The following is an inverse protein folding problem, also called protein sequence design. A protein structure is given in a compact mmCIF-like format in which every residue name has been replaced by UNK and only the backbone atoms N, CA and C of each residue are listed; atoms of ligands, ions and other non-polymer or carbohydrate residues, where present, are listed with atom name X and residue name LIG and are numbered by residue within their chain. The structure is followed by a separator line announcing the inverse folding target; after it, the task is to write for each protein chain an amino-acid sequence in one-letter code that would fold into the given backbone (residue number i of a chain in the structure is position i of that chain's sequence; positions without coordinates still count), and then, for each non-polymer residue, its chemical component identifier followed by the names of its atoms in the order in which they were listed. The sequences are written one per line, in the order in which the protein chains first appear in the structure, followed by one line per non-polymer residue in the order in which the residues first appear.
data_IF_054821061778
#
_entry.id   IF_054821061778
#
_cell.length_a   1.000
_cell.length_b   1.000
_cell.length_c   1.000
_cell.angle_alpha   90.00
_cell.angle_beta   90.00
_cell.angle_gamma   90.00
#
_symmetry.space_group_name_H-M   'P 1'
#
loop_
_entity.id
_entity.type
_entity.pdbx_description
1 polymer ?
#
# COMPACT_ATOMS: atom_id res chain seq x y z
N UNK A 1 4.36 47.26 18.26
CA UNK A 1 4.51 46.01 17.91
C UNK A 1 6.01 45.84 18.83
N UNK A 2 6.35 46.56 19.47
CA UNK A 2 7.83 46.64 20.34
C UNK A 2 7.47 46.25 22.20
N UNK A 3 6.61 45.97 22.23
CA UNK A 3 6.43 46.05 24.18
C UNK A 3 7.17 44.92 24.08
N UNK A 4 7.01 43.95 24.17
CA UNK A 4 7.28 42.67 24.43
C UNK A 4 8.57 41.80 24.39
N UNK A 5 9.19 42.42 23.16
CA UNK A 5 10.60 41.88 22.83
C UNK A 5 11.80 42.88 23.61
N UNK A 6 10.80 44.12 24.27
CA UNK A 6 12.40 44.49 25.07
C UNK A 6 11.85 44.82 26.46
N UNK A 7 11.00 44.43 26.75
CA UNK A 7 10.63 44.18 28.15
C UNK A 7 11.47 43.37 28.70
N UNK A 8 11.21 43.40 30.42
CA UNK A 8 12.53 42.65 31.17
C UNK A 8 11.45 41.75 31.68
N UNK A 9 11.76 40.30 31.84
CA UNK A 9 11.63 39.27 32.64
C UNK A 9 10.46 39.49 33.60
N UNK A 10 11.20 39.81 34.90
CA UNK A 10 9.78 40.47 36.04
C UNK A 10 8.73 40.90 35.01
N UNK A 11 8.92 42.39 34.35
CA UNK A 11 7.73 43.03 34.14
C UNK A 11 6.93 42.11 32.66
N UNK A 12 7.74 41.69 32.36
CA UNK A 12 6.71 40.40 31.07
C UNK A 12 5.94 39.58 31.96
N UNK A 13 6.52 38.60 33.15
CA UNK A 13 6.04 38.11 33.60
C UNK A 13 4.79 38.53 34.60
N UNK A 14 4.83 39.99 34.89
CA UNK A 14 3.69 40.65 36.05
C UNK A 14 2.62 40.67 34.93
N UNK A 15 2.79 41.03 33.74
CA UNK A 15 2.22 42.22 32.81
C UNK A 15 0.91 40.53 32.40
N UNK A 16 1.70 39.20 32.15
CA UNK A 16 1.18 38.17 31.67
C UNK A 16 0.11 37.32 33.18
N UNK A 17 0.46 37.32 34.11
CA UNK A 17 -0.21 37.18 35.65
C UNK A 17 -1.68 37.90 35.20
N UNK A 18 -1.76 39.62 35.05
CA UNK A 18 -2.53 40.54 35.19
C UNK A 18 -3.55 40.57 33.89
N UNK A 19 -3.27 39.65 32.56
CA UNK A 19 -4.26 39.36 31.16
C UNK A 19 -5.18 38.26 31.65
N UNK A 20 -6.31 38.66 31.91
CA UNK A 20 -7.44 38.05 32.06
C UNK A 20 -7.99 37.15 30.43
N UNK A 21 -7.63 35.68 30.37
CA UNK A 21 -8.27 34.69 29.44
C UNK A 21 -9.44 35.42 28.67
N UNK A 22 -10.35 35.48 28.87
CA UNK A 22 -11.77 35.29 29.16
C UNK A 22 -12.06 36.49 27.78
N UNK A 23 -11.12 37.53 27.45
CA UNK A 23 -11.63 38.85 26.52
C UNK A 23 -10.75 38.37 24.88
N UNK A 24 -11.49 39.00 24.24
CA UNK A 24 -10.34 39.13 22.82
C UNK A 24 -9.78 39.87 22.85
N UNK A 25 -9.16 40.75 23.44
CA UNK A 25 -8.17 41.63 23.53
C UNK A 25 -7.06 40.91 24.53
N UNK A 26 -7.29 40.57 25.01
CA UNK A 26 -6.42 39.96 26.23
C UNK A 26 -6.02 38.61 24.82
N UNK A 27 -6.52 37.65 24.55
CA UNK A 27 -6.15 36.68 23.23
C UNK A 27 -5.24 37.25 22.22
N UNK A 28 -5.41 38.19 21.87
CA UNK A 28 -4.23 39.66 21.09
C UNK A 28 -2.87 39.50 21.72
N UNK A 29 -3.15 39.72 23.22
CA UNK A 29 -1.92 40.00 24.19
C UNK A 29 -1.04 38.94 24.19
N UNK A 30 -2.18 37.47 24.72
CA UNK A 30 -1.31 36.49 24.55
C UNK A 30 -0.46 35.65 23.29
N UNK A 31 -1.62 36.06 21.99
CA UNK A 31 -0.65 36.00 21.28
C UNK A 31 0.83 36.87 20.78
N UNK A 32 0.85 37.93 21.29
CA UNK A 32 1.78 38.67 21.22
C UNK A 32 2.69 38.37 21.85
N UNK A 33 2.61 37.82 23.41
CA UNK A 33 3.47 37.19 23.98
C UNK A 33 4.34 36.22 23.54
N UNK A 34 3.43 35.46 22.60
CA UNK A 34 3.88 33.76 22.32
C UNK A 34 5.14 34.12 21.18
N UNK A 35 4.73 34.99 20.24
CA UNK A 35 5.67 35.18 19.09
C UNK A 35 6.32 36.27 19.65
N UNK A 36 6.83 37.35 20.65
CA UNK A 36 7.44 38.33 20.62
C UNK A 36 8.34 38.28 21.81
N UNK A 37 8.18 37.29 22.93
CA UNK A 37 8.55 37.24 23.60
C UNK A 37 10.17 36.93 23.92
N UNK A 38 11.10 37.34 24.74
CA UNK A 38 12.25 36.64 24.15
C UNK A 38 12.61 35.25 25.36
N UNK A 39 11.91 35.35 26.65
CA UNK A 39 11.84 34.54 27.60
C UNK A 39 10.82 33.11 27.56
N UNK A 40 10.98 31.99 27.00
CA UNK A 40 10.83 30.73 26.80
C UNK A 40 9.56 30.12 28.05
N UNK A 41 9.94 30.75 29.08
CA UNK A 41 8.79 30.84 30.39
C UNK A 41 7.37 31.49 30.43
N UNK A 42 7.79 32.90 29.62
CA UNK A 42 6.45 33.75 29.48
C UNK A 42 5.56 33.31 28.03
N UNK A 43 6.65 32.60 27.07
CA UNK A 43 6.12 32.19 25.97
C UNK A 43 4.76 30.68 26.41
N UNK A 44 6.04 30.16 26.98
CA UNK A 44 4.85 28.90 27.43
C UNK A 44 4.13 29.37 28.29
N UNK A 45 3.60 30.08 29.34
CA UNK A 45 2.42 30.47 29.85
C UNK A 45 1.60 31.28 29.14
N UNK A 46 2.23 31.90 27.93
CA UNK A 46 1.31 32.54 27.22
C UNK A 46 0.28 31.40 26.12
N UNK A 47 0.81 30.60 25.80
CA UNK A 47 0.37 29.41 24.90
C UNK A 47 -0.84 28.68 26.15
N UNK A 48 -0.56 28.89 27.13
CA UNK A 48 -0.89 28.09 28.05
C UNK A 48 -2.45 28.51 28.36
N UNK A 49 -2.52 30.18 28.28
CA UNK A 49 -3.94 31.01 28.47
C UNK A 49 -4.48 31.08 26.80
N UNK A 50 -3.63 30.60 25.74
CA UNK A 50 -4.31 31.47 24.87
C UNK A 50 -5.41 30.45 24.04
N UNK A 51 -6.81 30.77 23.98
CA UNK A 51 -8.07 29.81 23.38
C UNK A 51 -8.81 30.04 22.51
N UNK A 52 -8.39 31.36 21.48
CA UNK A 52 -8.71 31.56 20.34
C UNK A 52 -8.25 30.71 18.81
N UNK A 53 -9.11 29.94 18.63
CA UNK A 53 -8.83 29.02 17.12
C UNK A 53 -8.02 29.72 16.30
N UNK A 54 -8.52 30.63 15.76
CA UNK A 54 -7.32 31.40 14.32
C UNK A 54 -5.75 32.00 14.82
N UNK A 55 -6.02 32.18 16.31
CA UNK A 55 -4.35 32.81 16.90
C UNK A 55 -4.00 31.37 17.24
N UNK A 56 -4.52 30.39 17.44
CA UNK A 56 -3.60 29.21 17.43
C UNK A 56 -2.94 28.67 16.81
N UNK A 57 -3.73 28.62 15.45
CA UNK A 57 -3.48 28.04 14.07
C UNK A 57 -2.08 28.82 13.59
N UNK A 58 -2.15 30.44 13.90
CA UNK A 58 -1.23 31.59 13.59
C UNK A 58 0.57 30.82 14.53
N UNK A 59 -0.19 30.62 15.90
CA UNK A 59 1.40 30.37 16.65
C UNK A 59 1.60 29.38 15.85
N UNK A 60 0.79 28.02 15.64
CA UNK A 60 1.23 26.77 15.16
C UNK A 60 1.69 26.49 14.00
N UNK A 61 2.13 27.28 13.41
CA UNK A 61 2.12 27.79 11.60
C UNK A 61 3.89 28.72 11.82
N UNK A 62 3.59 29.94 12.83
CA UNK A 62 4.51 30.41 12.29
C UNK A 62 6.46 30.00 13.62
N UNK A 63 5.30 29.62 14.49
CA UNK A 63 6.66 29.64 15.83
C UNK A 63 7.80 28.64 15.78
N UNK A 64 8.50 29.21 16.42
CA UNK A 64 10.11 28.40 15.95
C UNK A 64 10.19 27.80 17.05
N UNK A 65 9.73 27.85 18.48
CA UNK A 65 9.46 26.79 19.56
C UNK A 65 8.89 25.90 19.09
N UNK A 66 9.44 24.05 18.85
CA UNK A 66 8.73 22.90 18.61
C UNK A 66 7.83 22.90 19.87
N UNK A 67 7.83 22.82 21.14
CA UNK A 67 7.05 23.09 22.00
C UNK A 67 5.81 23.90 21.97
N UNK A 68 5.55 24.71 21.79
CA UNK A 68 4.51 26.06 21.65
C UNK A 68 4.14 25.80 20.77
N UNK A 69 4.68 24.66 19.28
CA UNK A 69 3.80 24.68 18.23
C UNK A 69 2.86 23.55 18.16
N UNK A 70 3.70 22.70 19.22
CA UNK A 70 2.82 21.34 19.61
C UNK A 70 1.20 22.14 20.60
N UNK A 71 1.69 22.56 22.15
CA UNK A 71 0.89 22.75 22.17
C UNK A 71 -0.34 23.89 21.93
N UNK A 72 0.19 24.69 20.78
CA UNK A 72 -0.92 25.13 20.03
C UNK A 72 -2.12 24.62 19.33
N UNK A 73 -1.43 22.99 18.70
CA UNK A 73 -2.37 22.07 18.07
C UNK A 73 -2.72 21.39 18.29
N UNK A 74 -2.56 20.97 19.95
CA UNK A 74 -3.15 20.52 20.95
C UNK A 74 -4.45 20.66 21.53
N UNK A 75 -4.32 22.51 21.32
CA UNK A 75 -5.47 23.64 21.81
C UNK A 75 -6.59 23.32 20.69
N UNK A 76 -6.48 23.05 19.49
CA UNK A 76 -7.03 23.47 18.46
C UNK A 76 -8.18 21.79 18.87
N UNK A 77 -9.65 22.41 18.63
CA UNK A 77 -10.46 21.59 19.19
C UNK A 77 -11.76 21.46 18.11
N UNK A 78 -11.28 22.00 17.13
CA UNK A 78 -12.00 22.14 15.61
C UNK A 78 -11.63 21.68 14.33
N UNK A 79 -12.66 20.78 13.44
CA UNK A 79 -11.42 20.12 12.61
C UNK A 79 -10.76 21.02 11.28
N UNK A 80 -11.59 22.63 11.35
CA UNK A 80 -11.55 23.38 10.02
C UNK A 80 -10.26 24.33 10.53
N UNK A 81 -9.72 24.00 11.68
CA UNK A 81 -8.28 24.82 12.29
C UNK A 81 -7.30 23.48 12.18
N UNK A 82 -8.00 22.56 12.34
CA UNK A 82 -6.80 21.36 12.08
C UNK A 82 -6.27 21.46 10.80
N UNK A 83 -7.07 21.51 10.02
CA UNK A 83 -7.25 21.46 8.83
C UNK A 83 -6.23 22.40 8.20
N UNK A 84 -6.27 23.56 8.36
CA UNK A 84 -5.38 24.21 8.03
C UNK A 84 -4.36 24.53 8.74
N UNK A 85 -3.86 23.79 9.52
CA UNK A 85 -2.56 23.52 9.99
C UNK A 85 -2.09 22.23 9.40
N UNK A 86 -2.65 21.12 9.14
CA UNK A 86 -2.50 19.62 8.45
C UNK A 86 -2.27 20.41 6.80
N UNK A 87 -2.70 21.22 6.11
CA UNK A 87 -2.18 22.06 4.97
C UNK A 87 -0.76 22.88 4.70
N UNK A 88 -0.68 22.97 5.94
CA UNK A 88 0.48 24.22 6.18
C UNK A 88 2.02 23.24 5.74
N UNK A 89 2.89 23.75 5.03
CA UNK A 89 4.02 23.05 4.64
C UNK A 89 5.32 23.48 5.30
N UNK A 90 5.02 22.42 6.54
CA UNK A 90 6.84 22.71 7.76
C UNK A 90 7.52 21.72 6.94
N UNK A 91 8.97 22.92 7.73
CA UNK A 91 10.05 21.91 6.89
C UNK A 91 10.01 20.20 8.26
N UNK A 92 9.28 20.39 9.32
CA UNK A 92 9.21 19.44 9.63
C UNK A 92 7.47 18.76 9.50
N UNK A 93 7.39 17.70 9.18
CA UNK A 93 6.23 17.10 8.67
C UNK A 93 5.80 16.35 10.22
N UNK A 94 5.94 16.13 11.47
CA UNK A 94 5.48 15.67 12.52
C UNK A 94 4.41 17.22 12.80
N UNK A 95 4.07 18.65 12.39
CA UNK A 95 3.41 18.97 13.02
C UNK A 95 1.97 18.65 12.29
N UNK A 96 2.38 18.42 10.71
CA UNK A 96 1.15 17.86 9.52
C UNK A 96 0.59 16.46 10.48
N UNK A 97 1.18 15.69 10.68
CA UNK A 97 0.95 14.43 11.38
C UNK A 97 0.18 14.37 12.39
N UNK A 98 0.22 15.25 13.49
CA UNK A 98 -0.49 15.81 14.98
C UNK A 98 -1.56 16.07 14.12
N UNK A 99 -1.54 17.38 13.37
CA UNK A 99 -3.05 17.78 12.79
C UNK A 99 -4.02 16.50 12.60
N UNK A 100 -3.37 15.93 11.49
CA UNK A 100 -4.07 15.18 10.97
C UNK A 100 -5.17 13.95 11.33
N UNK A 101 -3.41 13.90 12.85
CA UNK A 101 -4.24 12.40 13.63
C UNK A 101 -5.21 13.04 14.48
N UNK A 102 -5.56 14.44 14.53
CA UNK A 102 -6.59 15.20 15.04
C UNK A 102 -8.26 15.23 14.24
N UNK A 103 -8.40 15.12 12.87
CA UNK A 103 -9.34 15.42 12.50
C UNK A 103 -10.00 14.30 12.45
N UNK A 104 -11.58 14.55 12.28
CA UNK A 104 -12.58 13.32 12.60
C UNK A 104 -13.11 13.41 11.08
N UNK A 105 -13.44 14.63 10.65
CA UNK A 105 -14.26 14.70 9.42
C UNK A 105 -13.39 14.06 7.78
N UNK A 106 -14.24 13.48 7.37
CA UNK A 106 -14.19 12.39 6.47
C UNK A 106 -13.85 13.27 5.29
N UNK A 107 -14.81 13.86 4.98
CA UNK A 107 -14.21 15.36 3.52
C UNK A 107 -12.87 15.85 3.68
N UNK A 108 -12.63 16.68 4.89
CA UNK A 108 -11.38 17.25 5.14
C UNK A 108 -10.01 15.82 4.98
N UNK A 109 -10.33 15.25 5.49
CA UNK A 109 -8.98 13.91 5.68
C UNK A 109 -9.28 13.23 4.35
N UNK A 110 -9.97 13.21 3.06
CA UNK A 110 -10.05 12.81 1.86
C UNK A 110 -9.58 14.30 0.88
N UNK A 111 -9.90 15.47 1.21
CA UNK A 111 -8.89 16.50 0.82
C UNK A 111 -7.79 15.99 0.91
N UNK A 112 -6.99 15.98 2.30
CA UNK A 112 -5.50 16.23 2.10
C UNK A 112 -5.25 14.77 1.65
N UNK A 113 -5.74 13.61 1.68
CA UNK A 113 -5.27 12.65 0.85
C UNK A 113 -5.13 12.22 -0.68
N UNK A 114 -6.18 13.42 -1.22
CA UNK A 114 -6.13 13.95 -3.10
C UNK A 114 -4.59 14.45 -3.20
N UNK A 115 -4.21 15.56 -2.47
CA UNK A 115 -3.22 16.81 -2.89
C UNK A 115 -2.64 17.23 -2.12
N UNK A 116 -2.24 16.75 -0.95
CA UNK A 116 -1.54 17.02 0.07
C UNK A 116 0.22 17.07 -0.59
N UNK A 117 1.11 18.12 -0.30
CA UNK A 117 2.18 17.70 -1.64
C UNK A 117 3.22 16.75 -0.88
N UNK A 118 3.26 16.59 0.34
CA UNK A 118 4.09 15.38 1.36
C UNK A 118 3.14 14.15 0.76
N UNK A 119 3.73 13.25 0.28
CA UNK A 119 3.12 11.77 0.31
C UNK A 119 2.68 10.70 1.70
N UNK A 120 3.62 10.96 2.65
CA UNK A 120 3.63 10.92 3.38
C UNK A 120 2.04 11.24 4.50
N UNK A 121 2.01 12.09 4.21
CA UNK A 121 0.64 13.00 4.72
C UNK A 121 -0.59 12.85 3.94
N UNK A 122 -0.37 12.47 2.75
CA UNK A 122 -1.48 11.76 2.18
C UNK A 122 -1.92 10.84 2.52
N UNK A 123 -0.97 9.37 3.07
CA UNK A 123 -0.56 8.31 3.55
C UNK A 123 -1.30 8.32 4.61
N UNK A 124 -0.95 9.43 5.51
CA UNK A 124 -1.68 9.06 7.15
C UNK A 124 -2.70 10.01 7.04
N UNK A 125 -3.66 10.57 6.12
CA UNK A 125 -5.06 10.83 5.57
C UNK A 125 -5.81 9.80 5.62
N UNK A 126 -5.12 9.06 4.18
CA UNK A 126 -5.43 7.93 4.20
C UNK A 126 -5.90 6.75 4.70
N UNK A 127 -4.79 6.87 6.25
CA UNK A 127 -5.14 5.46 6.90
C UNK A 127 -6.17 6.37 8.12
N UNK A 128 -6.72 7.22 7.71
CA UNK A 128 -7.89 7.55 8.87
C UNK A 128 -9.44 7.73 7.86
N UNK A 129 -9.22 7.06 6.37
CA UNK A 129 -10.39 6.93 6.29
C UNK A 129 -11.23 6.11 6.18
N UNK A 130 -12.56 5.78 6.72
CA UNK A 130 -13.37 4.58 6.73
C UNK A 130 -14.24 4.78 5.65
N UNK A 131 -14.62 6.19 5.08
CA UNK A 131 -15.75 6.18 3.60
C UNK A 131 -15.18 5.12 2.59
N UNK A 132 -15.85 4.02 2.14
CA UNK A 132 -15.51 3.25 0.95
C UNK A 132 -15.60 3.93 -0.30
N UNK A 133 -16.36 5.18 -0.53
CA UNK A 133 -16.77 6.15 -1.92
C UNK A 133 -15.08 6.78 -2.43
N UNK A 134 -14.73 7.38 -1.05
CA UNK A 134 -13.20 7.80 -0.71
C UNK A 134 -12.13 7.00 -0.93
N UNK A 135 -12.07 5.93 -0.27
CA UNK A 135 -10.65 4.99 -0.44
C UNK A 135 -11.29 4.21 -1.90
N UNK A 136 -12.40 4.10 -2.66
CA UNK A 136 -12.28 4.06 -3.93
C UNK A 136 -11.77 4.91 -4.89
N UNK A 137 -12.42 6.27 -4.57
CA UNK A 137 -11.72 7.13 -5.63
C UNK A 137 -10.20 7.11 -5.50
N UNK A 138 -9.58 6.96 -4.23
CA UNK A 138 -8.35 7.11 -4.24
C UNK A 138 -7.39 6.48 -5.09
N UNK A 139 -7.82 5.26 -4.74
CA UNK A 139 -7.17 3.48 -5.41
C UNK A 139 -7.38 3.84 -6.67
N UNK A 140 -8.20 4.63 -7.13
CA UNK A 140 -8.69 4.56 -8.91
C UNK A 140 -8.11 6.17 -9.19
N UNK A 141 -7.88 7.06 -9.08
CA UNK A 141 -7.81 8.06 -9.30
C UNK A 141 -6.35 8.85 -9.18
N UNK A 142 -5.82 8.85 -8.14
CA UNK A 142 -4.56 9.13 -7.21
C UNK A 142 -3.16 9.25 -8.18
N UNK A 143 -2.71 9.94 -8.54
CA UNK A 143 -1.23 10.17 -9.51
C UNK A 143 -0.58 9.75 -8.71
N UNK A 144 -0.62 9.54 -7.30
CA UNK A 144 0.64 8.93 -6.44
C UNK A 144 0.25 7.77 -6.27
N UNK A 145 1.19 6.14 -6.57
CA UNK A 145 0.66 4.96 -6.78
C UNK A 145 0.85 4.22 -4.88
N UNK A 146 1.78 5.08 -4.18
CA UNK A 146 1.44 4.95 -3.07
C UNK A 146 0.22 5.56 -2.23
N UNK A 147 -0.31 6.28 -2.52
CA UNK A 147 -1.87 6.45 -2.29
C UNK A 147 -2.74 5.90 -2.73
N UNK A 148 -2.71 5.51 -3.65
CA UNK A 148 -3.55 3.74 -4.29
C UNK A 148 -3.31 3.37 -3.02
N UNK A 149 -2.22 2.52 -3.40
CA UNK A 149 -1.52 1.03 -2.39
C UNK A 149 -1.99 1.46 -1.06
N UNK A 150 -2.24 3.02 0.06
CA UNK A 150 -2.63 3.06 0.92
C UNK A 150 -4.29 2.74 0.75
N UNK A 151 -5.08 3.25 -0.08
CA UNK A 151 -6.14 3.28 -0.28
C UNK A 151 -6.87 1.44 -0.32
N UNK A 152 -5.86 0.86 -0.94
CA UNK A 152 -6.33 -0.29 -1.39
C UNK A 152 -6.53 -1.01 0.30
N UNK A 153 -5.78 -0.70 0.82
CA UNK A 153 -5.73 -1.74 2.54
C UNK A 153 -6.95 -1.14 2.88
N UNK A 154 -7.28 -0.30 2.60
CA UNK A 154 -9.43 0.08 3.50
C UNK A 154 -10.02 -0.58 2.36
N UNK A 155 -9.76 -0.37 1.45
CA UNK A 155 -11.23 -0.95 0.48
C UNK A 155 -11.21 -2.50 0.73
N UNK A 156 -13.06 -2.77 0.52
CA UNK A 156 -13.51 -4.09 1.03
C UNK A 156 -14.27 -4.48 -0.27
N UNK A 157 -14.49 -3.85 -0.98
CA UNK A 157 -14.78 -4.48 -2.57
C UNK A 157 -13.87 -5.36 -3.21
N UNK A 158 -14.11 -6.46 -3.39
CA UNK A 158 -13.53 -7.41 -3.88
C UNK A 158 -14.05 -6.83 -5.72
N UNK A 159 -14.97 -6.93 -6.05
CA UNK A 159 -15.21 -6.43 -7.43
C UNK A 159 -14.15 -4.94 -7.82
N UNK A 160 -14.45 -4.42 -7.24
CA UNK A 160 -13.30 -3.13 -7.39
C UNK A 160 -12.10 -3.01 -7.36
N UNK A 161 -11.79 -4.32 -6.45
CA UNK A 161 -10.30 -4.49 -5.99
C UNK A 161 -9.84 -5.91 -7.38
N UNK A 162 -10.89 -6.75 -7.75
CA UNK A 162 -9.94 -7.17 -8.99
C UNK A 162 -10.01 -6.63 -10.13
N UNK A 163 -10.90 -5.14 -10.64
CA UNK A 163 -10.84 -4.37 -11.26
C UNK A 163 -9.30 -3.70 -11.33
N UNK A 164 -8.91 -3.20 -9.73
CA UNK A 164 -7.73 -2.41 -10.27
C UNK A 164 -7.08 -3.47 -10.42
N UNK A 165 -6.56 -4.58 -10.27
CA UNK A 165 -5.50 -5.59 -10.00
C UNK A 165 -5.57 -5.77 -11.73
N UNK A 166 -6.42 -5.70 -12.43
CA UNK A 166 -6.59 -5.84 -13.55
C UNK A 166 -5.90 -4.83 -14.37
N UNK A 167 -6.32 -3.35 -14.05
CA UNK A 167 -6.31 -1.72 -14.68
C UNK A 167 -5.26 -0.89 -14.09
N UNK A 168 -5.15 -1.20 -13.27
CA UNK A 168 -4.02 0.13 -12.58
C UNK A 168 -2.47 0.11 -13.65
N UNK A 169 -2.39 1.08 -13.69
CA UNK A 169 -0.91 1.33 -14.50
C UNK A 169 -0.03 1.06 -13.81
N UNK A 170 0.36 1.13 -12.50
CA UNK A 170 1.19 0.54 -11.50
C UNK A 170 1.39 -0.82 -11.03
N UNK A 171 2.28 -1.82 -11.71
CA UNK A 171 2.47 -3.30 -11.34
C UNK A 171 2.43 -2.93 -9.34
N UNK A 172 2.98 -2.68 -8.46
CA UNK A 172 2.99 -2.58 -7.71
C UNK A 172 1.46 -2.49 -7.08
N UNK A 173 0.55 -1.65 -7.47
CA UNK A 173 -0.50 -1.43 -6.90
C UNK A 173 -1.59 -2.50 -7.62
N UNK A 174 -1.22 -3.41 -8.85
CA UNK A 174 -1.82 -4.41 -9.00
C UNK A 174 -1.31 -5.59 -8.02
N UNK A 175 -0.37 -5.42 -7.56
CA UNK A 175 0.06 -6.47 -6.67
C UNK A 175 -0.55 -5.93 -5.66
N UNK A 176 -0.98 -5.32 -4.74
CA UNK A 176 -1.53 -4.53 -3.93
C UNK A 176 -2.64 -4.95 -3.51
N UNK A 177 -3.35 -5.08 -4.76
CA UNK A 177 -5.17 -5.42 -5.25
C UNK A 177 -4.99 -6.46 -4.76
N UNK A 178 -4.11 -7.59 -5.67
CA UNK A 178 -4.45 -8.97 -5.59
C UNK A 178 -4.16 -9.03 -3.81
N UNK A 179 -3.08 -9.31 -3.79
CA UNK A 179 -2.89 -9.83 -1.94
C UNK A 179 -3.98 -9.20 -1.15
N UNK A 180 -5.14 -8.14 -1.82
CA UNK A 180 -6.35 -7.85 -0.79
C UNK A 180 -7.54 -8.63 -0.96
N UNK A 181 -7.45 -9.72 -2.24
CA UNK A 181 -8.44 -10.47 -2.86
C UNK A 181 -8.43 -11.87 -1.82
N UNK A 182 -9.70 -11.91 -1.77
CA UNK A 182 -9.85 -13.07 -0.52
C UNK A 182 -10.71 -14.23 -1.29
N UNK A 183 -11.32 -13.49 -2.86
CA UNK A 183 -12.25 -14.35 -3.36
C UNK A 183 -11.96 -15.25 -4.66
N UNK A 184 -11.54 -16.50 -4.38
CA UNK A 184 -10.68 -17.14 -5.09
C UNK A 184 -11.09 -17.07 -6.79
N UNK A 185 -12.22 -17.02 -7.28
CA UNK A 185 -12.86 -16.96 -8.08
C UNK A 185 -12.60 -15.55 -8.84
N UNK A 186 -12.54 -14.36 -8.32
CA UNK A 186 -11.99 -13.20 -8.72
C UNK A 186 -10.75 -12.76 -8.76
N UNK A 187 -9.93 -14.03 -7.94
CA UNK A 187 -8.26 -14.26 -8.45
C UNK A 187 -8.02 -14.79 -9.82
N UNK A 188 -8.70 -16.13 -10.15
CA UNK A 188 -8.72 -17.07 -10.68
C UNK A 188 -8.83 -15.88 -12.30
N UNK A 189 -10.19 -15.15 -12.17
CA UNK A 189 -10.27 -14.02 -13.49
C UNK A 189 -9.23 -13.09 -13.70
N UNK A 190 -8.88 -12.63 -12.67
CA UNK A 190 -7.53 -12.11 -12.55
C UNK A 190 -5.99 -12.57 -13.02
N UNK A 191 -5.79 -13.56 -12.75
CA UNK A 191 -4.88 -14.55 -13.67
C UNK A 191 -5.13 -14.69 -15.23
N UNK A 192 -6.30 -15.07 -15.37
CA UNK A 192 -6.78 -15.59 -16.58
C UNK A 192 -6.57 -14.52 -17.67
N UNK A 193 -7.14 -12.82 -17.16
CA UNK A 193 -7.48 -11.62 -17.96
C UNK A 193 -6.11 -10.69 -17.81
N UNK A 194 -5.18 -10.43 -17.01
CA UNK A 194 -3.82 -10.24 -16.70
C UNK A 194 -3.28 -9.93 -18.10
N UNK A 195 -2.94 -9.21 -18.68
CA UNK A 195 -1.55 -8.68 -19.76
C UNK A 195 -0.30 -8.71 -19.24
N UNK A 196 0.20 -8.71 -18.13
CA UNK A 196 1.18 -9.05 -17.49
C UNK A 196 1.85 -10.21 -17.15
N UNK A 197 2.48 -11.24 -17.47
CA UNK A 197 2.78 -12.79 -17.35
C UNK A 197 3.08 -12.36 -15.79
N UNK A 198 3.84 -11.75 -15.04
CA UNK A 198 4.20 -11.12 -13.54
C UNK A 198 3.33 -10.61 -12.76
N UNK A 199 2.50 -10.74 -13.31
CA UNK A 199 0.78 -10.35 -12.62
C UNK A 199 0.48 -11.41 -12.79
N UNK A 200 -0.07 -12.25 -13.58
CA UNK A 200 -0.97 -13.48 -13.71
C UNK A 200 0.08 -14.39 -12.50
N UNK A 201 1.43 -14.47 -12.70
CA UNK A 201 1.79 -15.35 -11.44
C UNK A 201 1.77 -14.89 -10.17
N UNK A 202 1.67 -13.14 -9.54
CA UNK A 202 1.12 -13.10 -8.55
C UNK A 202 -0.02 -13.68 -8.25
N UNK A 203 -1.26 -13.35 -8.87
CA UNK A 203 -2.59 -14.05 -8.83
C UNK A 203 -2.13 -15.41 -8.58
N UNK A 204 -1.98 -16.22 -9.47
CA UNK A 204 -1.68 -17.77 -8.90
C UNK A 204 -1.37 -18.26 -7.53
N UNK A 205 -0.18 -17.23 -7.38
CA UNK A 205 0.37 -17.92 -5.92
C UNK A 205 -0.25 -17.24 -4.45
N UNK A 206 -1.44 -16.14 -5.30
CA UNK A 206 -2.55 -15.82 -4.62
C UNK A 206 -3.39 -16.66 -3.96
N UNK A 207 -3.92 -17.42 -5.09
CA UNK A 207 -4.86 -18.22 -5.18
C UNK A 207 -3.81 -19.42 -4.55
N UNK A 208 -2.88 -20.02 -4.61
CA UNK A 208 -2.62 -20.95 -3.94
C UNK A 208 -2.18 -21.11 -2.39
N UNK A 209 -1.94 -19.99 -1.65
CA UNK A 209 -2.23 -19.11 -0.84
C UNK A 209 -3.67 -19.32 0.39
N UNK A 210 -4.83 -18.89 -0.61
CA UNK A 210 -6.28 -18.63 -0.27
C UNK A 210 -6.52 -20.57 -0.51
N UNK A 211 -6.27 -21.91 -0.75
CA UNK A 211 -6.18 -22.96 -0.77
C UNK A 211 -6.98 -23.75 -0.06
N UNK A 212 -8.31 -24.27 0.02
CA UNK A 212 -8.70 -24.68 1.23
C UNK A 212 -8.07 -26.20 1.50
N UNK A 213 -7.93 -26.41 2.93
CA UNK A 213 -7.55 -27.78 3.42
C UNK A 213 -8.14 -28.79 2.14
N UNK A 214 -9.14 -28.63 1.55
CA UNK A 214 -9.59 -29.65 0.97
C UNK A 214 -9.21 -29.62 -0.68
N UNK A 215 -8.27 -28.88 -1.27
CA UNK A 215 -8.04 -27.91 -2.09
C UNK A 215 -8.72 -27.20 -3.10
N UNK A 216 -8.67 -26.61 -4.67
CA UNK A 216 -9.41 -25.97 -4.92
C UNK A 216 -10.77 -26.85 -6.09
N UNK A 217 -11.22 -25.89 -6.02
CA UNK A 217 -12.71 -26.95 -7.11
C UNK A 217 -12.09 -26.99 -8.70
N UNK A 218 -12.23 -27.62 -9.25
CA UNK A 218 -11.83 -27.89 -10.77
C UNK A 218 -12.64 -27.03 -11.53
N UNK A 219 -13.92 -26.26 -11.30
CA UNK A 219 -13.78 -25.38 -12.10
C UNK A 219 -13.25 -24.16 -12.18
N UNK A 220 -12.34 -23.56 -11.15
CA UNK A 220 -11.43 -22.97 -10.48
C UNK A 220 -10.05 -22.75 -11.53
N UNK A 221 -9.50 -23.98 -11.25
CA UNK A 221 -8.64 -24.39 -12.07
C UNK A 221 -8.35 -24.78 -13.47
N UNK A 222 -9.71 -25.28 -14.32
CA UNK A 222 -9.41 -25.57 -15.08
C UNK A 222 -9.29 -24.63 -16.61
N UNK A 223 -10.06 -23.30 -16.87
CA UNK A 223 -9.54 -22.49 -17.30
C UNK A 223 -8.73 -21.90 -17.26
N UNK A 224 -7.55 -22.15 -15.99
CA UNK A 224 -5.95 -22.25 -15.93
C UNK A 224 -5.02 -22.75 -16.11
N UNK A 225 -5.59 -24.15 -16.95
CA UNK A 225 -4.59 -24.77 -17.60
C UNK A 225 -4.36 -23.94 -19.25
N UNK A 226 -4.86 -23.14 -19.71
CA UNK A 226 -3.75 -22.36 -20.78
C UNK A 226 -3.10 -21.47 -20.65
N UNK A 227 -2.69 -21.40 -19.29
CA UNK A 227 -1.73 -20.21 -19.04
C UNK A 227 -0.08 -21.29 -18.71
N UNK A 228 -0.31 -22.63 -18.86
CA UNK A 228 0.52 -23.40 -19.05
C UNK A 228 1.70 -23.03 -20.16
N UNK A 229 1.12 -22.59 -21.41
CA UNK A 229 2.03 -21.92 -22.28
C UNK A 229 2.74 -20.94 -21.93
N UNK A 230 2.76 -20.30 -20.68
CA UNK A 230 4.00 -19.29 -20.00
C UNK A 230 4.88 -19.80 -19.28
N UNK A 231 6.07 -19.66 -19.27
CA UNK A 231 6.96 -20.08 -18.97
C UNK A 231 7.28 -19.51 -17.10
N UNK A 232 6.88 -18.34 -16.79
CA UNK A 232 6.32 -17.44 -15.81
C UNK A 232 5.25 -18.36 -14.82
N UNK A 233 4.13 -18.85 -15.43
CA UNK A 233 3.08 -19.36 -14.70
C UNK A 233 3.00 -21.18 -14.96
N UNK A 234 3.45 -21.54 -15.92
CA UNK A 234 3.44 -23.06 -15.92
C UNK A 234 3.40 -23.64 -14.80
N UNK A 235 4.43 -23.60 -13.80
CA UNK A 235 4.86 -24.06 -12.69
C UNK A 235 3.54 -24.25 -11.82
N UNK A 236 3.06 -22.92 -11.47
CA UNK A 236 2.17 -22.37 -10.77
C UNK A 236 0.67 -22.99 -11.21
N UNK A 237 0.18 -23.07 -12.23
CA UNK A 237 -0.68 -23.37 -13.00
C UNK A 237 -0.56 -25.38 -12.90
N UNK A 238 0.67 -26.19 -12.96
CA UNK A 238 0.70 -27.56 -12.72
C UNK A 238 0.05 -27.49 -10.96
N UNK A 239 0.89 -27.09 -10.17
CA UNK A 239 0.83 -27.11 -8.82
C UNK A 239 -0.41 -27.11 -8.39
N UNK A 240 -1.19 -26.29 -8.97
CA UNK A 240 -3.04 -26.27 -8.81
C UNK A 240 -3.63 -26.55 -9.19
N UNK A 241 -3.18 -27.61 -10.63
CA UNK A 241 -4.18 -28.94 -10.56
C UNK A 241 -4.02 -30.10 -10.45
N UNK A 242 -2.46 -30.60 -10.27
CA UNK A 242 -2.33 -31.31 -8.99
C UNK A 242 -3.19 -31.34 -7.61
N UNK A 243 -3.26 -30.15 -6.95
CA UNK A 243 -4.29 -29.65 -5.66
C UNK A 243 -5.23 -30.42 -6.28
N UNK A 244 -5.77 -29.74 -6.90
CA UNK A 244 -7.41 -30.00 -7.55
C UNK A 244 -7.60 -31.10 -8.43
N UNK A 245 -6.81 -31.76 -8.36
CA UNK A 245 -7.13 -33.29 -8.91
C UNK A 245 -7.45 -33.14 -10.62
N UNK A 246 -6.85 -31.77 -11.45
CA UNK A 246 -7.20 -31.33 -12.68
C UNK A 246 -5.81 -32.02 -13.57
N UNK A 247 -6.57 -33.00 -14.50
CA UNK A 247 -5.79 -33.75 -15.63
C UNK A 247 -5.27 -32.59 -16.54
N UNK A 248 -3.77 -32.21 -16.16
CA UNK A 248 -3.34 -31.16 -16.24
C UNK A 248 -2.00 -31.86 -18.17
N UNK A 249 -1.91 -33.07 -17.94
CA UNK A 249 -1.26 -34.18 -18.46
C UNK A 249 -1.66 -34.22 -19.81
N UNK A 250 -3.50 -34.20 -20.05
CA UNK A 250 -4.44 -34.40 -21.42
C UNK A 250 -4.17 -33.17 -22.04
N UNK A 251 -4.01 -31.96 -20.88
CA UNK A 251 -4.49 -30.84 -21.96
C UNK A 251 -3.06 -29.96 -22.06
N UNK A 252 -1.33 -30.65 -21.84
CA UNK A 252 -0.66 -30.00 -22.45
C UNK A 252 -0.34 -29.95 -23.44
N UNK A 253 0.25 -29.11 -24.33
CA UNK A 253 0.65 -28.78 -25.70
C UNK A 253 2.19 -28.76 -26.11
N UNK A 254 2.86 -28.51 -27.22
CA UNK A 254 4.37 -28.32 -27.19
C UNK A 254 4.65 -27.00 -26.69
N UNK A 255 3.69 -25.94 -26.59
CA UNK A 255 3.77 -24.84 -25.87
C UNK A 255 3.51 -25.10 -24.63
N UNK A 256 3.30 -25.60 -23.64
CA UNK A 256 3.34 -26.37 -22.39
C UNK A 256 5.24 -26.90 -22.48
N UNK A 257 5.45 -27.96 -23.30
CA UNK A 257 7.24 -28.08 -23.05
C UNK A 257 7.70 -27.44 -23.02
N UNK A 258 7.87 -26.23 -24.06
CA UNK A 258 8.40 -25.16 -24.48
C UNK A 258 8.81 -24.20 -23.26
N UNK A 259 7.21 -24.07 -22.44
CA UNK A 259 7.57 -23.17 -21.05
C UNK A 259 7.95 -24.04 -19.82
N UNK A 260 7.96 -25.14 -20.07
CA UNK A 260 8.60 -25.86 -18.98
C UNK A 260 10.07 -25.92 -19.06
N UNK A 261 10.62 -26.15 -19.97
CA UNK A 261 11.59 -26.10 -20.44
C UNK A 261 12.68 -24.82 -20.01
N UNK A 262 11.71 -23.71 -20.44
CA UNK A 262 12.32 -22.25 -19.91
C UNK A 262 12.27 -22.10 -18.87
N UNK A 263 11.52 -22.25 -17.98
CA UNK A 263 11.06 -22.09 -16.45
C UNK A 263 12.08 -23.17 -15.84
N UNK A 264 12.02 -24.03 -16.32
CA UNK A 264 13.38 -25.31 -15.58
C UNK A 264 14.87 -24.76 -15.80
N UNK A 265 15.20 -23.61 -17.32
CA UNK A 265 16.15 -23.60 -17.43
C UNK A 265 16.43 -22.47 -16.44
N UNK A 266 15.64 -21.67 -15.78
CA UNK A 266 15.69 -20.63 -14.83
C UNK A 266 15.61 -20.80 -13.69
N UNK A 267 15.33 -22.31 -12.99
CA UNK A 267 14.63 -22.47 -11.50
C UNK A 267 16.08 -22.27 -10.82
N UNK A 268 15.93 -22.44 -9.81
CA UNK A 268 17.41 -22.12 -8.34
C UNK A 268 17.03 -23.25 -7.30
N UNK A 269 17.95 -24.28 -7.36
CA UNK A 269 17.63 -24.84 -6.27
C UNK A 269 17.01 -25.74 -5.84
N UNK A 270 17.42 -26.67 -5.48
CA UNK A 270 16.58 -28.18 -5.33
C UNK A 270 15.00 -28.39 -4.91
N UNK A 271 15.00 -27.63 -4.04
CA UNK A 271 12.74 -27.48 -4.04
C UNK A 271 12.57 -26.76 -5.45
N UNK A 272 12.53 -26.34 -5.77
CA UNK A 272 12.10 -26.28 -7.26
C UNK A 272 12.52 -26.87 -8.40
N UNK A 273 13.84 -26.96 -8.83
CA UNK A 273 13.93 -28.26 -9.49
C UNK A 273 13.39 -29.52 -9.28
N UNK A 274 13.12 -30.04 -8.30
CA UNK A 274 13.17 -31.26 -7.83
C UNK A 274 11.21 -31.84 -8.52
N UNK A 275 10.59 -30.88 -7.96
CA UNK A 275 9.17 -31.14 -8.33
C UNK A 275 9.17 -30.65 -9.91
N UNK A 276 10.07 -29.91 -10.56
CA UNK A 276 9.80 -29.92 -12.25
C UNK A 276 10.44 -31.02 -12.97
N UNK A 277 11.44 -31.48 -12.36
CA UNK A 277 12.31 -32.47 -13.05
C UNK A 277 10.56 -33.90 -13.38
N UNK A 278 10.28 -33.94 -11.62
CA UNK A 278 9.48 -35.45 -12.05
C UNK A 278 8.04 -34.89 -12.94
N UNK A 279 7.32 -33.73 -12.63
CA UNK A 279 6.71 -33.22 -13.91
C UNK A 279 6.79 -33.10 -15.70
N UNK A 280 8.28 -33.22 -15.82
CA UNK A 280 8.52 -33.13 -16.89
C UNK A 280 8.83 -34.44 -17.17
N UNK A 281 9.06 -35.52 -16.74
CA UNK A 281 9.45 -36.71 -16.65
C UNK A 281 8.08 -37.94 -17.08
N UNK A 282 6.86 -37.53 -15.97
CA UNK A 282 5.67 -37.51 -15.98
C UNK A 282 5.01 -37.46 -17.67
N UNK A 283 5.35 -35.91 -17.62
CA UNK A 283 4.57 -35.89 -18.94
C UNK A 283 5.23 -36.27 -20.39
N UNK A 284 6.25 -36.37 -20.33
CA UNK A 284 7.06 -37.11 -21.36
C UNK A 284 6.73 -38.55 -21.72
N UNK A 285 6.47 -39.26 -20.05
CA UNK A 285 5.94 -40.91 -20.32
C UNK A 285 4.40 -40.79 -20.82
N UNK A 286 4.02 -40.05 -19.89
CA UNK A 286 2.59 -40.04 -20.30
C UNK A 286 1.67 -39.52 -22.29
N UNK A 287 2.85 -38.64 -22.57
CA UNK A 287 2.36 -37.75 -23.74
C UNK A 287 3.33 -38.55 -25.15
N UNK A 288 2.81 -39.43 -25.45
CA UNK A 288 4.31 -39.97 -27.11
C UNK A 288 3.97 -38.84 -28.10
N UNK A 289 3.04 -38.48 -27.99
CA UNK A 289 2.81 -37.31 -29.14
C UNK A 289 3.48 -35.82 -29.06
N UNK A 290 3.90 -35.54 -28.07
CA UNK A 290 4.82 -34.36 -27.76
C UNK A 290 6.47 -34.90 -27.27
N UNK A 291 6.59 -36.38 -27.20
CA UNK A 291 8.30 -36.54 -27.73
C UNK A 291 8.85 -35.93 -28.03
N UNK A 292 8.53 -35.66 -29.64
CA UNK A 292 9.55 -35.15 -30.85
C UNK A 292 9.83 -33.10 -29.93
N UNK A 293 9.14 -32.76 -29.21
CA UNK A 293 9.18 -31.48 -29.02
C UNK A 293 10.15 -31.58 -27.92
N UNK A 294 10.15 -32.15 -26.83
CA UNK A 294 11.14 -32.38 -25.46
C UNK A 294 12.06 -33.27 -26.32
N UNK A 295 12.66 -33.79 -27.38
CA UNK A 295 13.45 -34.36 -28.36
C UNK A 295 14.48 -33.29 -28.94
N UNK A 296 13.09 -32.33 -29.26
CA UNK A 296 14.60 -30.90 -30.04
C UNK A 296 15.22 -29.89 -29.06
N UNK A 297 14.91 -30.35 -27.64
CA UNK A 297 15.35 -29.88 -26.81
C UNK A 297 16.54 -30.19 -25.64
N UNK A 298 17.45 -29.87 -24.98
CA UNK A 298 18.31 -30.04 -24.54
C UNK A 298 18.55 -30.32 -23.24
N UNK A 299 17.80 -31.04 -22.22
CA UNK A 299 17.26 -30.93 -21.27
C UNK A 299 18.31 -30.81 -19.83
N UNK A 300 18.93 -30.27 -19.36
CA UNK A 300 20.06 -30.37 -18.20
C UNK A 300 19.79 -29.63 -16.73
N UNK A 301 19.50 -30.64 -15.83
CA UNK A 301 19.44 -30.12 -14.21
C UNK A 301 20.37 -29.02 -13.80
N UNK A 302 19.36 -27.45 -13.73
CA UNK A 302 20.54 -27.05 -13.19
C UNK A 302 21.07 -26.92 -12.16
N UNK A 303 20.18 -27.53 -10.72
CA UNK A 303 20.74 -27.62 -9.81
C UNK A 303 21.74 -29.02 -9.61
N UNK A 304 21.77 -29.90 -10.38
CA UNK A 304 23.04 -30.99 -10.53
C UNK A 304 24.17 -30.81 -11.34
N UNK A 305 23.43 -30.23 -12.74
CA UNK A 305 24.20 -30.29 -13.70
C UNK A 305 24.32 -31.53 -14.84
N UNK A 306 23.33 -32.35 -14.32
CA UNK A 306 23.15 -33.33 -15.02
C UNK A 306 22.24 -33.42 -16.51
N UNK A 307 22.05 -34.03 -17.34
CA UNK A 307 21.26 -34.09 -18.22
C UNK A 307 20.80 -35.05 -17.84
N UNK A 308 19.21 -34.78 -18.46
CA UNK A 308 18.03 -35.52 -18.26
C UNK A 308 17.93 -36.09 -19.40
N UNK A 309 17.72 -37.58 -18.99
CA UNK A 309 17.44 -38.77 -20.10
C UNK A 309 16.10 -39.16 -19.48
N UNK A 310 15.43 -39.04 -20.75
CA UNK A 310 14.12 -39.84 -21.17
C UNK A 310 14.02 -40.90 -21.55
N UNK A 311 13.85 -41.94 -20.73
CA UNK A 311 13.88 -43.00 -20.95
C UNK A 311 12.54 -44.03 -21.25
N UNK A 312 12.24 -44.50 -21.99
CA UNK A 312 10.73 -45.27 -22.13
C UNK A 312 10.51 -45.93 -21.06
N UNK A 313 11.17 -46.56 -19.93
CA UNK A 313 10.95 -47.84 -19.33
C UNK A 313 9.90 -47.15 -18.28
#
# INVERSE_FOLDING_TARGET
MTRWKNMNHKRTMTCLKDIDSASQTSQSLLYEVCTQSPYDDARRAAIGSLKNPSLLVRVARSETDQEICKAAIEKLADDSSLLQVAEHIFDDRYFCFLAINRINDQQMLYRIAQQHAYGECRVAAIRRLDDQGFLLKIAQQNSDPEARKAAIVGLKNQNELALIALRDASSWVRRAAIAKLTDSELVADVALRNNMSCIRHCALLRLKELAPSEGFSAHIVTPLLGLMSNSTTVTAVIELAEQADVDWISQSTDATVQALFESFNEARGWRVCNPLDSAIKRLYKARTDLQDSFDALTWTNPYTNCSIVFSQE
#
